data_IF_868045694299
#
_entry.id   IF_868045694299
#
_cell.length_a   1.000
_cell.length_b   1.000
_cell.length_c   1.000
_cell.angle_alpha   90.00
_cell.angle_beta   90.00
_cell.angle_gamma   90.00
#
_symmetry.space_group_name_H-M   'P 1'
#
loop_
_entity.id
_entity.type
_entity.pdbx_description
1 polymer ?
#
# COMPACT_ATOMS: atom_id res chain seq x y z
N UNK A 1 -9.04 -3.01 -19.64
CA UNK A 1 -7.71 -2.98 -19.35
C UNK A 1 -7.14 -1.70 -20.45
N UNK A 2 -7.22 -1.44 -21.57
CA UNK A 2 -6.82 -0.56 -22.44
C UNK A 2 -6.69 0.65 -21.78
N UNK A 3 -8.10 0.96 -21.91
CA UNK A 3 -8.52 2.41 -20.59
C UNK A 3 -8.22 2.92 -19.85
N UNK A 4 -7.31 1.83 -19.01
CA UNK A 4 -7.05 1.60 -17.35
C UNK A 4 -5.60 2.45 -17.68
N UNK A 5 -4.92 1.85 -18.51
CA UNK A 5 -3.66 1.47 -18.67
C UNK A 5 -3.20 3.37 -19.69
N UNK A 6 -4.32 3.72 -20.48
CA UNK A 6 -4.26 5.03 -21.59
C UNK A 6 -4.69 5.98 -20.18
N UNK A 7 -4.78 5.68 -19.17
CA UNK A 7 -5.70 6.47 -18.26
C UNK A 7 -4.11 7.20 -17.06
N UNK A 8 -3.74 5.65 -16.30
CA UNK A 8 -2.96 5.12 -15.98
C UNK A 8 -1.41 4.48 -16.32
N UNK A 9 -0.52 5.16 -16.54
CA UNK A 9 0.16 4.62 -17.48
C UNK A 9 0.98 3.36 -16.58
N UNK A 10 1.39 3.81 -15.24
CA UNK A 10 2.00 3.24 -14.57
C UNK A 10 1.18 2.06 -14.09
N UNK A 11 0.29 1.37 -14.84
CA UNK A 11 -0.49 0.43 -14.25
C UNK A 11 -0.91 0.59 -12.51
N UNK A 12 -1.15 1.55 -12.30
CA UNK A 12 -1.63 2.26 -10.83
C UNK A 12 -2.60 3.52 -10.76
N UNK A 13 -3.17 3.26 -10.27
CA UNK A 13 -4.39 4.37 -9.55
C UNK A 13 -4.90 4.31 -8.16
N UNK A 14 -4.19 5.91 -7.81
CA UNK A 14 -3.95 6.09 -6.59
C UNK A 14 -5.29 7.02 -6.40
N UNK A 15 -6.20 5.98 -5.98
CA UNK A 15 -7.84 6.95 -5.51
C UNK A 15 -7.40 8.08 -4.45
N UNK A 16 -8.28 9.04 -4.68
CA UNK A 16 -8.49 9.86 -3.52
C UNK A 16 -9.07 9.72 -2.35
N UNK A 17 -9.03 10.11 -0.97
CA UNK A 17 -9.75 9.98 0.10
C UNK A 17 -10.63 10.99 0.10
N UNK A 18 -11.96 10.27 1.11
CA UNK A 18 -12.92 10.77 0.91
C UNK A 18 -13.37 11.01 2.15
N UNK A 19 -12.61 10.45 2.98
CA UNK A 19 -12.80 10.72 4.43
C UNK A 19 -11.27 10.01 4.99
N UNK A 20 -10.84 10.73 6.27
CA UNK A 20 -9.67 10.54 6.77
C UNK A 20 -10.27 10.77 8.39
N UNK A 21 -9.48 9.69 9.37
CA UNK A 21 -10.53 9.92 11.00
C UNK A 21 -8.92 8.83 11.60
N UNK A 22 -8.36 9.85 12.57
CA UNK A 22 -7.63 9.57 13.36
C UNK A 22 -8.30 9.51 14.64
N UNK A 23 -8.06 8.53 15.52
CA UNK A 23 -8.11 8.51 16.83
C UNK A 23 -7.20 9.17 17.77
N UNK A 24 -7.55 9.95 19.52
CA UNK A 24 -7.10 10.61 20.19
C UNK A 24 -6.80 12.17 20.03
N UNK A 25 -5.80 12.82 20.42
CA UNK A 25 -5.64 14.21 20.62
C UNK A 25 -4.54 14.72 19.40
N UNK A 26 -4.40 13.90 18.32
CA UNK A 26 -3.26 13.85 17.43
C UNK A 26 -3.50 14.94 16.14
N UNK A 27 -2.46 15.38 15.53
CA UNK A 27 -2.88 16.22 14.53
C UNK A 27 -3.65 15.62 13.39
N UNK A 28 -4.81 15.89 12.57
CA UNK A 28 -5.34 15.52 11.64
C UNK A 28 -4.05 15.79 10.38
N UNK A 29 -4.43 14.56 9.78
CA UNK A 29 -3.66 14.18 8.59
C UNK A 29 -4.52 14.99 7.50
N UNK A 30 -3.27 15.32 6.79
CA UNK A 30 -3.08 16.29 5.28
C UNK A 30 -3.29 15.22 4.38
N UNK A 31 -4.05 15.27 3.13
CA UNK A 31 -3.67 14.77 2.04
C UNK A 31 -3.14 15.34 0.48
N UNK A 32 -1.94 15.00 0.75
CA UNK A 32 -1.23 16.15 -0.60
C UNK A 32 -2.32 15.74 -2.59
N UNK A 33 -1.71 16.42 -3.06
CA UNK A 33 -1.84 16.47 -4.70
C UNK A 33 -1.78 15.16 -5.41
N UNK A 34 -0.64 14.63 -4.98
CA UNK A 34 -0.72 13.41 -5.52
C UNK A 34 -1.58 11.81 -4.85
N UNK A 35 -2.14 12.38 -3.96
CA UNK A 35 -3.16 11.37 -3.34
C UNK A 35 -1.96 10.63 -2.05
N UNK A 36 -1.23 10.95 -1.47
CA UNK A 36 -0.42 10.56 -0.03
C UNK A 36 -0.96 11.59 1.09
N UNK A 37 -0.89 10.87 2.36
CA UNK A 37 -1.56 10.67 3.01
C UNK A 37 -0.12 11.19 4.59
N UNK A 38 -0.25 12.54 4.59
CA UNK A 38 0.85 12.92 5.48
C UNK A 38 0.47 13.20 6.78
N UNK A 39 0.99 12.31 7.87
CA UNK A 39 1.08 11.89 9.44
C UNK A 39 1.89 13.17 10.19
N UNK A 40 2.01 14.10 10.98
CA UNK A 40 2.67 14.59 11.96
C UNK A 40 2.48 13.97 13.61
N UNK A 41 3.22 14.61 14.74
CA UNK A 41 3.69 14.63 15.52
C UNK A 41 4.25 13.03 16.14
N UNK A 42 4.39 13.15 16.82
CA UNK A 42 4.69 11.86 17.70
C UNK A 42 3.82 10.53 17.64
N UNK A 43 4.26 9.36 17.23
CA UNK A 43 3.39 8.16 17.12
C UNK A 43 2.34 7.66 18.74
N UNK A 44 1.19 7.47 18.46
CA UNK A 44 0.57 6.92 19.52
C UNK A 44 0.45 5.32 19.70
N UNK A 45 0.58 4.77 20.74
CA UNK A 45 0.28 3.37 20.86
C UNK A 45 -1.13 3.14 20.61
N UNK A 46 -1.87 3.94 20.92
CA UNK A 46 -3.53 3.23 20.39
C UNK A 46 -3.76 4.66 19.21
N UNK A 47 -2.96 4.84 18.12
CA UNK A 47 -3.22 6.17 17.25
C UNK A 47 -3.84 4.96 16.03
N UNK A 48 -5.63 5.12 15.69
CA UNK A 48 -5.94 4.25 14.69
C UNK A 48 -6.22 5.43 13.63
N UNK A 49 -5.92 4.87 12.72
CA UNK A 49 -6.36 6.08 11.15
C UNK A 49 -6.98 4.82 10.30
N UNK A 50 -8.89 5.54 10.06
CA UNK A 50 -9.23 4.86 9.03
C UNK A 50 -9.51 5.59 7.90
N UNK A 51 -8.87 5.44 6.72
CA UNK A 51 -8.87 6.44 5.41
C UNK A 51 -10.16 5.78 4.74
N UNK A 52 -11.16 6.53 4.38
CA UNK A 52 -12.15 5.91 3.15
C UNK A 52 -12.07 6.46 1.63
N UNK A 53 -11.57 5.56 0.69
CA UNK A 53 -11.22 6.30 -0.69
C UNK A 53 -12.54 5.62 -1.64
N UNK A 54 -13.27 6.25 -2.49
CA UNK A 54 -13.98 6.15 -3.51
C UNK A 54 -13.71 5.49 -4.15
N UNK A 55 -13.85 4.41 -5.32
CA UNK A 55 -13.45 4.00 -6.29
C UNK A 55 -14.38 3.78 -7.07
N UNK A 56 -14.14 4.91 -8.34
CA UNK A 56 -15.20 4.90 -9.66
C UNK A 56 -15.82 3.51 -10.24
N UNK A 57 -16.91 3.69 -10.67
CA UNK A 57 -17.56 2.38 -11.50
C UNK A 57 -16.82 2.23 -12.36
N UNK A 58 -16.81 0.76 -13.04
CA UNK A 58 -15.72 -0.05 -13.69
C UNK A 58 -14.85 -0.08 -13.26
N UNK A 59 -14.16 0.13 -11.98
CA UNK A 59 -13.03 -0.55 -11.28
C UNK A 59 -12.80 -1.88 -10.98
N UNK A 60 -11.68 -1.90 -11.30
CA UNK A 60 -11.32 -3.57 -11.64
C UNK A 60 -10.01 -3.48 -10.23
N UNK A 61 -10.03 -4.16 -9.18
CA UNK A 61 -8.83 -4.31 -8.53
C UNK A 61 -8.55 -5.76 -8.09
N UNK A 62 -7.18 -6.08 -8.26
CA UNK A 62 -6.45 -7.45 -8.04
C UNK A 62 -5.66 -7.12 -6.74
N UNK A 63 -4.99 -5.73 -7.13
CA UNK A 63 -3.86 -5.82 -6.30
C UNK A 63 -4.27 -4.49 -6.05
N UNK A 64 -3.57 -4.60 -4.35
CA UNK A 64 -3.33 -2.58 -3.54
C UNK A 64 -1.98 -2.95 -3.63
N UNK A 65 -1.55 -1.26 -3.80
CA UNK A 65 -0.15 -0.62 -3.37
C UNK A 65 -0.24 -0.03 -2.23
N UNK A 66 0.81 -0.52 -0.86
CA UNK A 66 0.75 0.45 0.23
C UNK A 66 2.16 1.12 0.14
N UNK A 67 2.24 2.48 -0.24
CA UNK A 67 3.63 3.13 -0.58
C UNK A 67 3.75 3.88 0.76
N UNK A 68 5.23 3.18 1.66
CA UNK A 68 5.65 4.25 2.57
C UNK A 68 6.66 5.55 2.25
N UNK A 69 7.00 6.85 2.16
CA UNK A 69 7.07 7.83 1.45
C UNK A 69 7.89 8.43 2.45
N UNK A 70 9.27 9.16 2.08
CA UNK A 70 10.03 10.04 2.96
C UNK A 70 9.46 11.19 3.02
N UNK A 71 9.51 11.95 3.80
CA UNK A 71 8.78 13.55 3.79
C UNK A 71 9.63 14.47 5.15
N UNK A 72 9.74 15.85 4.27
CA UNK A 72 10.39 16.75 5.19
C UNK A 72 9.91 17.55 6.80
N UNK A 73 8.91 17.10 6.76
CA UNK A 73 8.11 16.97 7.79
C UNK A 73 8.05 16.20 8.75
N UNK A 74 8.75 15.07 8.51
CA UNK A 74 9.52 13.73 9.58
C UNK A 74 11.44 13.65 9.37
N UNK A 75 11.80 14.81 9.18
CA UNK A 75 13.33 14.73 9.18
C UNK A 75 13.83 13.77 7.85
N UNK A 76 13.02 13.85 6.44
CA UNK A 76 13.57 13.36 5.11
C UNK A 76 13.40 11.84 5.92
N UNK A 77 12.32 11.53 6.85
CA UNK A 77 12.39 10.16 7.25
C UNK A 77 11.07 9.51 6.78
N UNK A 78 10.85 7.96 6.78
CA UNK A 78 9.41 7.03 6.72
C UNK A 78 8.65 7.28 7.37
N UNK A 79 9.28 6.86 8.48
CA UNK A 79 8.83 6.63 10.38
C UNK A 79 8.93 7.68 11.16
N UNK A 80 7.71 8.14 11.87
CA UNK A 80 7.59 9.55 12.78
C UNK A 80 8.38 9.08 14.11
N UNK A 81 8.78 7.69 14.13
CA UNK A 81 9.84 7.58 15.16
C UNK A 81 10.67 8.33 15.64
N UNK A 82 11.40 8.63 16.87
CA UNK A 82 13.11 9.45 16.79
C UNK A 82 14.23 8.26 15.98
N UNK A 83 13.71 7.44 15.84
CA UNK A 83 14.85 6.30 15.51
C UNK A 83 14.28 5.98 13.94
N UNK A 84 13.74 6.43 13.41
CA UNK A 84 13.15 6.51 12.15
C UNK A 84 12.10 5.26 12.11
N UNK A 85 12.34 3.74 12.76
CA UNK A 85 11.40 3.13 12.22
C UNK A 85 9.85 2.93 12.10
N UNK A 86 9.76 1.91 11.33
CA UNK A 86 8.10 2.18 11.42
C UNK A 86 7.54 0.62 11.42
N UNK A 87 6.25 0.24 11.37
CA UNK A 87 5.36 -0.84 11.73
C UNK A 87 4.43 -0.37 10.74
N UNK A 88 3.98 -1.17 10.01
CA UNK A 88 2.55 -1.39 9.64
C UNK A 88 2.18 -2.97 9.35
N UNK A 89 0.40 -2.77 9.85
CA UNK A 89 -0.60 -4.11 9.57
C UNK A 89 -1.31 -3.21 9.51
N UNK A 90 -1.50 -3.20 8.14
CA UNK A 90 -2.84 -2.78 7.63
C UNK A 90 -4.31 -3.68 7.04
N UNK A 91 -4.94 -3.05 7.27
CA UNK A 91 -6.24 -3.73 6.81
C UNK A 91 -7.31 -2.85 6.26
N UNK A 92 -7.07 -3.94 4.84
CA UNK A 92 -8.39 -3.25 4.14
C UNK A 92 -9.85 -3.98 4.00
N UNK A 93 -10.90 -3.48 3.49
CA UNK A 93 -12.32 -3.46 3.26
C UNK A 93 -12.58 -2.93 2.48
N UNK A 94 -13.25 -3.55 1.52
CA UNK A 94 -14.21 -2.86 0.79
C UNK A 94 -16.10 -3.03 0.67
N UNK A 95 -16.61 -2.01 0.26
CA UNK A 95 -18.17 -1.96 0.61
C UNK A 95 -17.99 -2.65 2.59
N UNK A 96 -17.28 -2.50 3.68
CA UNK A 96 -17.47 -2.96 4.80
C UNK A 96 -17.07 -4.51 4.70
N UNK A 97 -17.06 -5.01 3.55
CA UNK A 97 -16.07 -6.54 3.67
C UNK A 97 -14.84 -6.66 3.70
N UNK A 98 -13.87 -7.04 4.29
CA UNK A 98 -12.34 -7.32 5.16
C UNK A 98 -12.05 -8.30 3.70
N UNK A 99 -11.02 -7.72 3.06
CA UNK A 99 -9.94 -8.47 2.00
C UNK A 99 -9.81 -9.33 2.85
N UNK A 100 -9.76 -10.85 1.59
CA UNK A 100 -8.35 -11.59 2.10
C UNK A 100 -7.04 -11.73 0.81
N UNK A 101 -6.23 -11.90 0.51
CA UNK A 101 -5.24 -11.93 0.19
C UNK A 101 -4.86 -12.95 0.27
N UNK A 102 -4.49 -13.77 -1.21
CA UNK A 102 -4.04 -14.71 -1.82
C UNK A 102 -1.87 -14.52 -1.44
N UNK A 103 -1.83 -13.41 -1.39
CA UNK A 103 -0.37 -13.13 -1.49
C UNK A 103 -0.24 -11.71 -0.86
N UNK A 104 0.86 -11.77 0.32
CA UNK A 104 1.09 -10.02 0.77
C UNK A 104 2.76 -10.01 0.49
N UNK A 105 3.44 -8.91 0.30
CA UNK A 105 4.36 -8.91 0.20
C UNK A 105 4.89 -7.26 0.41
N UNK A 106 6.09 -6.94 1.42
CA UNK A 106 6.76 -5.96 0.89
C UNK A 106 8.36 -5.98 0.78
N UNK A 107 9.17 -4.89 0.54
CA UNK A 107 10.32 -4.71 0.45
C UNK A 107 10.98 -4.61 1.46
N UNK A 108 10.37 -4.38 2.66
CA UNK A 108 10.84 -3.94 3.79
C UNK A 108 9.97 -5.11 4.72
N UNK A 109 10.67 -6.11 5.51
CA UNK A 109 9.54 -6.84 6.12
C UNK A 109 10.38 -7.55 7.68
N UNK A 110 9.70 -7.99 8.67
CA UNK A 110 10.71 -8.89 9.75
C UNK A 110 10.34 -9.84 9.18
N UNK A 111 12.15 -10.83 9.18
CA UNK A 111 12.22 -12.06 9.12
C UNK A 111 11.24 -12.75 9.99
N UNK A 112 10.54 -14.12 9.58
CA UNK A 112 10.17 -14.81 10.33
C UNK A 112 10.81 -15.88 11.06
N UNK A 113 10.81 -15.83 12.85
CA UNK A 113 11.60 -16.73 12.96
C UNK A 113 10.51 -17.69 13.66
N UNK A 114 11.18 -19.05 13.30
CA UNK A 114 10.87 -20.62 13.83
C UNK A 114 11.33 -20.95 14.88
N UNK A 115 10.22 -21.71 15.53
CA UNK A 115 10.25 -22.09 17.12
C UNK A 115 11.91 -22.64 17.55
N UNK A 116 12.40 -23.13 16.08
CA UNK A 116 14.36 -23.75 16.74
C UNK A 116 15.02 -22.42 16.59
N UNK A 117 14.58 -21.16 16.64
CA UNK A 117 15.32 -19.85 16.65
C UNK A 117 15.74 -19.60 14.96
N UNK A 118 15.95 -20.52 14.15
CA UNK A 118 16.51 -19.76 12.42
C UNK A 118 15.22 -19.06 11.94
N UNK A 119 15.77 -18.21 10.83
CA UNK A 119 15.61 -17.70 10.62
C UNK A 119 14.81 -17.44 9.15
N UNK A 120 13.95 -17.60 8.13
CA UNK A 120 13.73 -17.86 6.79
C UNK A 120 13.63 -16.05 6.33
N UNK A 121 14.70 -16.02 4.97
CA UNK A 121 14.52 -14.78 4.80
C UNK A 121 13.37 -14.95 3.62
N UNK A 122 12.45 -16.13 2.93
CA UNK A 122 11.84 -16.50 2.67
C UNK A 122 10.92 -16.94 2.83
N UNK A 123 9.75 -15.83 3.06
CA UNK A 123 7.83 -15.78 4.09
C UNK A 123 7.19 -16.57 2.92
N UNK A 124 7.15 -17.03 1.93
CA UNK A 124 6.67 -17.12 1.11
C UNK A 124 5.08 -18.05 1.24
N UNK A 125 5.37 -18.97 2.78
CA UNK A 125 4.11 -19.56 2.85
C UNK A 125 3.52 -19.44 4.07
N UNK A 126 4.05 -18.35 4.53
CA UNK A 126 3.65 -17.23 6.10
C UNK A 126 2.82 -16.54 6.16
N UNK A 127 2.91 -15.74 5.07
CA UNK A 127 2.20 -14.42 4.57
C UNK A 127 0.79 -14.87 4.35
N UNK A 128 0.76 -15.81 3.69
CA UNK A 128 -1.20 -16.10 3.22
C UNK A 128 -2.54 -15.56 4.66
N UNK A 129 -1.81 -16.12 5.51
CA UNK A 129 -2.80 -15.50 6.60
C UNK A 129 -2.78 -14.19 7.80
N UNK A 130 -1.06 -13.82 7.89
CA UNK A 130 -0.68 -12.52 8.30
C UNK A 130 -0.65 -11.39 7.78
N UNK A 131 -1.24 -10.34 7.93
CA UNK A 131 -1.07 -8.92 7.63
C UNK A 131 0.72 -8.76 7.27
N UNK A 132 0.76 -8.24 6.15
CA UNK A 132 1.89 -7.90 5.93
C UNK A 132 2.82 -6.50 6.66
N UNK A 133 4.17 -6.60 7.20
CA UNK A 133 4.50 -5.67 8.67
C UNK A 133 5.68 -4.81 7.32
N UNK A 134 5.81 -3.37 7.51
CA UNK A 134 6.65 -2.61 7.05
C UNK A 134 7.73 -2.54 8.19
N UNK A 135 8.80 -2.95 7.72
CA UNK A 135 9.89 -2.70 9.11
C UNK A 135 11.30 -1.67 8.47
N UNK A 136 11.14 -0.61 9.19
CA UNK A 136 12.49 0.42 8.19
C UNK A 136 14.02 0.10 9.86
N UNK A 137 15.42 -0.17 9.36
CA UNK A 137 16.05 -0.23 10.61
C UNK A 137 16.29 1.38 10.48
N UNK A 138 16.60 1.58 11.93
CA UNK A 138 16.67 3.31 12.30
C UNK A 138 17.67 3.86 11.48
N UNK A 139 18.68 2.94 11.24
CA UNK A 139 19.79 3.81 10.22
C UNK A 139 19.93 4.02 8.61
N UNK A 140 18.27 3.14 8.51
CA UNK A 140 18.58 3.39 7.10
C UNK A 140 18.05 4.73 6.27
N UNK A 141 18.65 4.89 5.55
CA UNK A 141 18.48 5.70 4.25
C UNK A 141 16.90 6.11 3.88
N UNK A 142 16.56 7.26 3.97
CA UNK A 142 15.11 7.84 3.61
C UNK A 142 14.53 7.39 2.33
N UNK A 143 14.19 6.18 1.68
CA UNK A 143 14.00 5.68 0.69
C UNK A 143 12.50 5.09 0.43
N UNK A 144 11.59 5.23 -0.29
CA UNK A 144 10.46 4.57 -0.74
C UNK A 144 10.63 3.18 -0.54
N UNK A 145 9.71 3.15 0.22
CA UNK A 145 8.78 1.27 0.95
C UNK A 145 7.52 1.58 0.32
N UNK A 146 7.82 -0.05 -0.37
CA UNK A 146 6.23 -0.75 -0.53
C UNK A 146 5.94 -1.80 0.05
N UNK A 147 4.40 -2.24 0.05
CA UNK A 147 4.19 -3.22 0.04
C UNK A 147 2.99 -3.69 -0.77
N UNK A 148 2.81 -4.96 -1.69
CA UNK A 148 1.51 -5.28 -2.07
C UNK A 148 0.63 -6.27 -2.17
N UNK A 149 -0.72 -6.17 -2.26
CA UNK A 149 -1.47 -7.11 -1.31
C UNK A 149 -2.00 -7.70 -2.61
N UNK A 150 -2.15 -8.68 -3.14
CA UNK A 150 -2.46 -9.52 -3.81
C UNK A 150 -4.29 -10.31 -3.39
N UNK A 151 -5.28 -9.92 -3.84
CA UNK A 151 -6.63 -10.40 -3.68
C UNK A 151 -6.38 -11.95 -4.45
N UNK A 152 -7.01 -12.38 -4.01
CA UNK A 152 -7.24 -14.23 -3.85
C UNK A 152 -8.31 -14.06 -5.78
N UNK A 153 -9.17 -13.66 -5.56
CA UNK A 153 -9.80 -13.01 -7.23
C UNK A 153 -10.09 -11.83 -7.63
N UNK A 154 -10.11 -11.39 -9.00
CA UNK A 154 -9.93 -9.97 -8.84
C UNK A 154 -11.76 -9.52 -8.59
N UNK A 155 -11.85 -8.36 -8.07
CA UNK A 155 -12.73 -8.18 -8.39
C UNK A 155 -13.24 -6.60 -9.00
N UNK A 156 -14.26 -6.54 -9.70
CA UNK A 156 -14.86 -5.60 -10.92
C UNK A 156 -16.31 -5.17 -9.65
N UNK A 157 -16.29 -3.75 -9.92
CA UNK A 157 -17.25 -2.34 -8.82
C UNK A 157 -17.55 -1.84 -10.25
N UNK A 158 -19.10 -2.91 -10.43
CA UNK A 158 -20.05 -1.66 -12.01
C UNK A 158 -20.81 -0.46 -11.63
N UNK A 159 -20.42 -0.42 -10.17
CA UNK A 159 -20.93 0.82 -9.47
C UNK A 159 -19.77 1.32 -8.10
N UNK A 160 -19.74 2.83 -7.96
CA UNK A 160 -19.02 3.00 -7.32
C UNK A 160 -19.06 1.98 -5.64
N UNK A 161 -17.82 1.90 -5.11
CA UNK A 161 -17.44 1.32 -4.00
C UNK A 161 -16.29 1.76 -3.42
N UNK A 162 -16.69 1.53 -1.91
CA UNK A 162 -15.52 2.42 -0.90
C UNK A 162 -14.31 1.02 -0.57
N UNK A 163 -13.26 1.55 -0.97
CA UNK A 163 -12.28 1.23 -0.21
C UNK A 163 -11.58 2.15 1.32
N UNK A 164 -11.88 1.08 2.30
CA UNK A 164 -11.48 1.40 3.37
C UNK A 164 -10.07 0.58 4.04
N UNK A 165 -9.32 1.62 4.27
CA UNK A 165 -7.75 1.20 5.34
C UNK A 165 -8.05 1.71 6.14
N UNK A 166 -7.63 0.64 6.96
CA UNK A 166 -7.29 0.83 8.91
C UNK A 166 -5.92 0.71 9.22
N UNK A 167 -5.42 1.34 9.84
CA UNK A 167 -3.70 1.63 10.73
C UNK A 167 -4.40 1.51 12.03
N UNK A 168 -3.05 0.31 12.66
CA UNK A 168 -3.26 0.61 14.13
C UNK A 168 -1.44 0.89 14.70
N UNK A 169 -1.96 2.10 15.29
CA UNK A 169 -0.23 2.03 15.78
C UNK A 169 0.16 2.62 15.05
N UNK A 170 0.12 3.83 13.54
CA UNK A 170 1.11 4.13 12.56
C UNK A 170 1.94 4.81 12.91
N UNK A 171 3.37 3.99 12.79
CA UNK A 171 4.65 4.61 13.14
C UNK A 171 5.29 5.64 11.65
N UNK A 172 4.40 5.66 10.74
CA UNK A 172 4.50 6.05 9.47
C UNK A 172 4.40 7.57 9.32
N UNK A 173 5.35 7.95 8.20
CA UNK A 173 4.97 10.00 8.52
C UNK A 173 4.44 9.72 7.32
N UNK A 174 4.65 9.40 6.21
CA UNK A 174 4.04 9.90 5.00
C UNK A 174 3.49 8.32 4.18
N UNK A 175 2.66 8.61 3.24
CA UNK A 175 1.92 7.08 2.58
C UNK A 175 1.53 7.48 1.66
N UNK A 176 1.16 6.38 0.92
CA UNK A 176 -0.16 6.73 -0.40
C UNK A 176 -0.24 5.37 -1.29
N UNK A 177 -2.03 4.87 -0.69
CA UNK A 177 -2.02 3.59 -1.70
C UNK A 177 -2.60 3.65 -3.07
N UNK A 178 -1.95 2.83 -3.70
CA UNK A 178 -2.92 3.04 -5.23
C UNK A 178 -3.57 1.09 -5.64
N UNK A 179 -4.42 1.02 -6.44
CA UNK A 179 -4.94 -0.09 -6.93
C UNK A 179 -4.62 -0.71 -8.03
N UNK A 180 -4.82 -1.53 -8.57
CA UNK A 180 -4.50 -2.13 -9.83
C UNK A 180 -5.09 -3.08 -10.54
N UNK A 181 -5.79 -3.53 -11.60
CA UNK A 181 -6.24 -4.03 -12.05
C UNK A 181 -5.31 -5.95 -11.96
N UNK A 182 -4.14 -5.38 -12.29
CA UNK A 182 -3.48 -6.55 -12.44
C UNK A 182 -2.63 -7.37 -11.32
N UNK A 183 -2.35 -8.42 -11.75
CA UNK A 183 -1.60 -9.05 -10.45
C UNK A 183 -0.27 -8.53 -10.76
N UNK A 184 0.75 -7.95 -9.43
CA UNK A 184 2.44 -7.97 -9.98
C UNK A 184 2.97 -9.34 -10.30
N UNK A 185 3.75 -9.05 -11.37
CA UNK A 185 4.42 -10.48 -11.47
C UNK A 185 5.96 -10.53 -10.89
N UNK A 186 6.35 -9.60 -10.21
CA UNK A 186 7.51 -9.35 -9.46
C UNK A 186 7.25 -8.83 -8.10
N UNK A 187 7.17 -9.65 -7.17
CA UNK A 187 7.03 -9.04 -5.50
C UNK A 187 8.07 -8.22 -5.47
N UNK A 188 7.53 -6.76 -4.71
CA UNK A 188 8.83 -5.89 -4.26
C UNK A 188 9.62 -5.15 -5.31
N UNK A 189 9.43 -5.15 -6.61
CA UNK A 189 9.71 -4.38 -7.65
C UNK A 189 8.26 -3.43 -8.13
N UNK A 190 8.83 -2.10 -8.55
CA UNK A 190 7.72 -2.01 -9.69
C UNK A 190 7.86 -2.85 -10.78
N UNK A 191 6.37 -3.24 -11.04
CA UNK A 191 6.08 -4.19 -12.39
C UNK A 191 7.05 -2.81 -13.45
N UNK A 192 8.41 -4.00 -14.46
CA UNK A 192 8.37 -3.76 -15.41
C UNK A 192 7.23 -3.58 -16.76
N UNK A 193 6.08 -4.77 -16.22
CA UNK A 193 5.82 -4.80 -17.43
C UNK A 193 4.19 -3.97 -17.41
N UNK A 194 4.26 -3.31 -16.01
CA UNK A 194 2.99 -1.79 -16.84
C UNK A 194 3.57 -0.81 -17.44
N UNK A 195 4.61 -0.60 -17.23
CA UNK A 195 5.10 0.37 -18.69
C UNK A 195 5.32 -0.21 -19.75
N UNK A 196 5.70 -1.19 -19.92
CA UNK A 196 5.62 -2.14 -21.32
C UNK A 196 4.28 -2.12 -21.51
N UNK A 197 3.07 -2.65 -21.08
CA UNK A 197 2.25 -2.92 -21.85
C UNK A 197 1.45 -1.13 -22.14
N UNK A 198 1.58 -0.89 -20.93
CA UNK A 198 1.45 0.96 -22.12
C UNK A 198 1.55 1.37 -22.63
N UNK A 199 2.99 1.15 -23.20
CA UNK A 199 3.70 1.72 -24.66
C UNK A 199 3.10 0.55 -25.68
N UNK A 200 3.11 -0.54 -25.13
CA UNK A 200 2.83 -1.60 -26.02
C UNK A 200 1.15 -0.70 -26.86
N UNK A 201 0.12 -0.92 -25.90
CA UNK A 201 -1.00 0.05 -26.10
C UNK A 201 -1.39 1.18 -27.09
N UNK A 202 -0.18 1.89 -26.43
CA UNK A 202 0.26 3.51 -26.77
C UNK A 202 0.22 3.16 -28.52
N UNK A 203 1.31 2.33 -28.69
CA UNK A 203 2.36 1.60 -29.70
C UNK A 203 1.18 1.35 -30.77
N UNK A 204 -0.28 0.89 -30.84
CA UNK A 204 -0.74 -0.04 -31.45
C UNK A 204 -0.73 -1.77 -31.63
N UNK A 205 0.71 -1.99 -30.87
CA UNK A 205 1.12 -3.24 -30.57
C UNK A 205 -0.02 -3.98 -30.40
N UNK A 206 -0.35 -5.26 -30.81
CA UNK A 206 -0.87 -6.37 -30.21
C UNK A 206 0.38 -7.32 -29.95
N UNK A 207 0.79 -7.60 -28.32
CA UNK A 207 1.17 -8.34 -28.49
C UNK A 207 0.12 -9.59 -28.72
N UNK A 208 1.02 -10.73 -29.64
CA UNK A 208 0.36 -12.12 -29.45
C UNK A 208 1.51 -13.04 -28.72
#
# INVERSE_FOLDING_TARGET
>A
TAAFLTANPTGWLPPQATAITRGGSLPPPSQASDQSILLTGEPAKNDILTITYTLPPNTSLKTIRLEALPDAANNNRVGRSPDGKFTLTPKFAVNRQVLGFSYQQADRRTPQKYSNGSQSPLLENTWQSAPAVFEEPSNAASLPHHAHFHLDASRTFTKAATLTLTLKSADIGKFRVSISPFADPIPGEPSALHPQLASAFNSGKTTD
#
